data_IF_859991518285
#
_entry.id   IF_859991518285
#
_cell.length_a   1.000
_cell.length_b   1.000
_cell.length_c   1.000
_cell.angle_alpha   90.00
_cell.angle_beta   90.00
_cell.angle_gamma   90.00
#
_symmetry.space_group_name_H-M   'P 1'
#
loop_
_entity.id
_entity.type
_entity.pdbx_description
1 polymer ?
#
# COMPACT_ATOMS: atom_id res chain seq x y z
N UNK A 1 1.70 13.89 8.63
CA UNK A 1 1.90 12.13 8.12
C UNK A 1 1.38 11.92 7.07
N UNK A 2 1.28 11.17 6.06
CA UNK A 2 0.77 10.75 5.10
C UNK A 2 -0.28 9.77 5.75
N UNK A 3 -1.45 9.52 5.38
CA UNK A 3 -2.27 8.45 5.42
C UNK A 3 -2.94 7.34 3.99
N UNK A 4 -2.83 6.46 4.66
CA UNK A 4 -3.72 5.34 3.07
C UNK A 4 -5.21 6.04 3.10
N UNK A 5 -5.58 6.15 1.77
CA UNK A 5 -6.59 6.65 0.88
C UNK A 5 -7.08 5.47 0.37
N UNK A 6 -8.45 5.10 1.21
CA UNK A 6 -9.41 3.70 0.62
C UNK A 6 -10.03 4.19 -0.16
N UNK A 7 -9.96 3.73 -1.36
CA UNK A 7 -10.81 3.53 -2.58
C UNK A 7 -12.00 2.76 -2.79
N UNK A 8 -13.40 3.08 -3.78
CA UNK A 8 -13.79 1.87 -4.30
C UNK A 8 -13.24 0.49 -4.85
N UNK A 9 -14.41 -0.18 -4.32
CA UNK A 9 -13.26 -1.54 -4.97
C UNK A 9 -12.07 -1.93 -4.41
N UNK A 10 -12.03 -1.91 -3.04
CA UNK A 10 -11.36 -2.02 -2.10
C UNK A 10 -9.68 -1.21 -2.57
N UNK A 11 -9.41 -0.68 -3.28
CA UNK A 11 -8.57 0.21 -4.03
C UNK A 11 -7.90 0.77 -2.76
N UNK A 12 -6.70 1.22 -3.07
CA UNK A 12 -6.08 2.12 -2.43
C UNK A 12 -4.71 2.89 -2.69
N UNK A 13 -4.83 4.78 -2.50
CA UNK A 13 -3.53 5.68 -2.82
C UNK A 13 -3.06 5.80 -1.93
N UNK A 14 -1.84 5.58 -2.32
CA UNK A 14 -0.56 6.02 -1.47
C UNK A 14 0.21 7.23 -2.31
N UNK A 15 -0.03 8.10 -1.98
CA UNK A 15 1.74 9.59 -2.34
C UNK A 15 1.12 9.45 -3.96
N UNK A 16 -0.43 9.44 -3.81
CA UNK A 16 -0.64 9.50 -5.84
C UNK A 16 -1.02 8.78 -6.68
N UNK A 17 -0.02 7.30 -6.34
CA UNK A 17 -0.24 6.29 -6.94
C UNK A 17 -1.56 5.74 -5.96
N UNK A 18 -1.94 4.98 -7.57
CA UNK A 18 -3.44 4.32 -6.98
C UNK A 18 -2.97 2.72 -7.33
N UNK A 19 -3.68 1.58 -6.38
CA UNK A 19 -3.13 0.27 -6.26
C UNK A 19 -4.19 -0.16 -5.96
N UNK A 20 -4.39 -1.58 -6.45
CA UNK A 20 -5.27 -2.53 -6.65
C UNK A 20 -4.96 -3.64 -5.95
N UNK A 21 -6.01 -4.22 -5.74
CA UNK A 21 -5.79 -5.87 -4.39
C UNK A 21 -5.26 -6.66 -5.25
N UNK A 22 -4.51 -7.82 -4.41
CA UNK A 22 -4.61 -9.16 -4.64
C UNK A 22 -4.98 -10.07 -3.91
N UNK A 23 -5.51 -10.87 -3.91
CA UNK A 23 -5.56 -11.76 -2.81
C UNK A 23 -4.18 -12.61 -2.20
N UNK A 24 -3.34 -12.38 -3.21
CA UNK A 24 -2.17 -13.03 -2.64
C UNK A 24 -1.00 -12.39 -2.12
N UNK A 25 -0.55 -12.75 -0.55
CA UNK A 25 0.26 -11.78 0.03
C UNK A 25 1.58 -12.57 0.15
N UNK A 26 2.12 -13.23 -0.99
CA UNK A 26 3.63 -13.88 -0.68
C UNK A 26 4.75 -13.47 -1.65
N UNK A 27 4.58 -12.03 -1.65
CA UNK A 27 5.40 -11.55 -3.00
C UNK A 27 6.25 -11.10 -1.97
N UNK A 28 8.02 -11.15 -2.48
CA UNK A 28 9.36 -10.67 -1.64
C UNK A 28 8.91 -8.86 -1.45
N UNK A 29 9.07 -7.95 -0.56
CA UNK A 29 8.97 -6.67 -0.34
C UNK A 29 9.78 -5.96 -1.28
N UNK A 30 8.90 -5.07 -2.63
CA UNK A 30 10.19 -4.63 -3.32
C UNK A 30 10.48 -3.15 -2.36
N UNK A 31 11.54 -2.51 -2.56
CA UNK A 31 12.85 -2.01 -1.77
C UNK A 31 12.55 -0.42 -3.03
N UNK A 32 12.88 0.43 -2.01
CA UNK A 32 12.55 1.69 -2.80
C UNK A 32 12.83 2.82 -1.85
N UNK A 33 12.48 3.98 -2.33
CA UNK A 33 12.54 5.34 -0.91
C UNK A 33 11.17 4.74 0.09
N UNK A 34 11.42 5.24 1.24
CA UNK A 34 10.42 4.66 1.99
C UNK A 34 9.84 5.94 2.82
N UNK A 35 8.03 5.93 3.35
CA UNK A 35 7.02 6.66 3.82
C UNK A 35 6.45 6.07 5.08
N UNK A 36 6.31 6.74 5.96
CA UNK A 36 5.25 5.57 7.06
C UNK A 36 3.59 6.30 6.52
N UNK A 37 3.05 5.54 6.77
CA UNK A 37 1.34 5.67 6.06
C UNK A 37 0.72 5.64 7.44
N UNK A 38 -0.68 6.16 7.98
CA UNK A 38 -1.35 5.65 8.66
C UNK A 38 -2.29 5.07 7.98
N UNK A 39 -2.80 4.07 8.77
CA UNK A 39 -4.31 3.37 8.32
C UNK A 39 -5.28 3.71 8.90
N UNK A 40 -6.25 3.22 8.77
CA UNK A 40 -8.09 3.53 8.91
C UNK A 40 -7.77 3.01 10.71
N UNK A 41 -7.37 2.34 10.91
CA UNK A 41 -7.33 1.95 12.36
C UNK A 41 -6.12 2.99 13.21
N UNK A 42 -5.35 3.73 12.66
CA UNK A 42 -4.49 4.34 13.20
C UNK A 42 -3.05 3.68 13.47
N UNK A 43 -3.24 3.04 13.02
CA UNK A 43 -1.96 1.51 12.50
C UNK A 43 -0.95 2.63 11.72
N UNK A 44 0.67 2.30 12.45
CA UNK A 44 1.57 2.85 11.21
C UNK A 44 2.32 2.29 10.18
N UNK A 45 2.30 2.33 9.37
CA UNK A 45 2.73 1.63 8.13
C UNK A 45 4.16 2.33 7.36
N UNK A 46 5.41 1.28 7.25
CA UNK A 46 6.30 1.79 6.39
C UNK A 46 6.29 1.32 4.85
N UNK A 47 5.70 1.91 3.97
CA UNK A 47 5.95 1.50 2.67
C UNK A 47 6.81 2.35 1.50
N UNK A 48 7.48 1.66 0.44
CA UNK A 48 8.35 2.12 -0.54
C UNK A 48 6.91 3.11 -0.73
N UNK A 49 7.73 4.26 -1.51
CA UNK A 49 6.91 5.24 -2.41
C UNK A 49 6.75 5.25 -3.90
N UNK A 50 7.94 4.38 -4.30
CA UNK A 50 8.24 3.80 -5.27
C UNK A 50 8.15 2.23 -5.56
N UNK A 51 7.02 1.75 -5.87
CA UNK A 51 7.29 0.10 -6.15
C UNK A 51 5.10 -0.07 -6.51
N UNK A 52 6.10 -0.79 -7.34
CA UNK A 52 4.67 -1.50 -8.25
C UNK A 52 3.94 -2.37 -7.42
N UNK A 53 4.66 -2.93 -6.09
CA UNK A 53 3.46 -3.68 -5.43
C UNK A 53 3.76 -3.61 -3.92
N UNK A 54 3.06 -3.68 -2.99
CA UNK A 54 3.75 -4.05 -1.52
C UNK A 54 2.30 -4.84 -0.76
N UNK A 55 2.81 -5.57 0.11
CA UNK A 55 1.91 -5.94 0.99
C UNK A 55 1.18 -5.38 2.18
N UNK A 56 -0.37 -5.79 2.88
CA UNK A 56 -0.92 -4.91 3.16
C UNK A 56 -2.28 -5.56 3.88
N UNK A 57 -2.33 -6.15 4.97
CA UNK A 57 -3.53 -6.88 5.81
C UNK A 57 -4.14 -7.79 4.84
N UNK A 58 -3.39 -8.97 4.50
CA UNK A 58 -3.08 -10.20 4.15
C UNK A 58 -3.34 -9.59 2.61
N UNK A 59 -3.25 -8.76 2.11
CA UNK A 59 -3.80 -8.68 0.42
C UNK A 59 -2.11 -8.23 0.04
N UNK A 60 -1.84 -8.13 -1.22
CA UNK A 60 -0.43 -7.64 -1.96
C UNK A 60 -1.70 -6.49 -3.16
N UNK A 61 -1.19 -5.60 -2.81
CA UNK A 61 -1.82 -4.40 -3.62
C UNK A 61 -0.53 -4.16 -4.49
N UNK A 62 -1.11 -3.99 -5.87
CA UNK A 62 -0.66 -3.92 -7.24
C UNK A 62 -0.65 -1.81 -7.92
N UNK A 63 0.26 -1.46 -8.11
CA UNK A 63 0.04 -0.57 -9.18
C UNK A 63 -0.45 -0.85 -10.52
N UNK A 64 -1.66 0.57 -10.49
CA UNK A 64 -2.37 0.57 -11.10
C UNK A 64 -1.73 0.64 -12.82
#
# INVERSE_FOLDING_TARGET
MNRIKYLKEDKIELNGVMYKPYKICNLPPSFGMVEEFEDEDGTIYTYPVISEWFNHKGYTYIAE
#
